data_IF_863623899584
#
_entry.id   IF_863623899584
#
_cell.length_a   1.000
_cell.length_b   1.000
_cell.length_c   1.000
_cell.angle_alpha   90.00
_cell.angle_beta   90.00
_cell.angle_gamma   90.00
#
_symmetry.space_group_name_H-M   'P 1'
#
loop_
_entity.id
_entity.type
_entity.pdbx_description
1 polymer ?
#
# COMPACT_ATOMS: atom_id res chain seq x y z
N UNK A 1 11.34 -5.24 3.52
CA UNK A 1 10.88 -6.60 4.01
C UNK A 1 10.58 -6.09 5.36
N UNK A 2 9.22 -6.77 5.71
CA UNK A 2 8.16 -6.55 6.30
C UNK A 2 9.16 -6.64 8.18
N UNK A 3 9.08 -5.89 8.95
CA UNK A 3 9.83 -6.11 10.28
C UNK A 3 9.27 -7.70 10.76
N UNK A 4 10.02 -8.44 11.63
CA UNK A 4 9.30 -8.91 12.81
C UNK A 4 8.04 -8.38 13.71
N UNK A 5 7.25 -8.59 14.35
CA UNK A 5 6.39 -8.15 15.47
C UNK A 5 7.27 -8.61 16.79
N UNK A 6 7.20 -7.56 17.48
CA UNK A 6 8.45 -7.68 18.54
C UNK A 6 7.51 -8.22 20.19
N UNK A 7 5.93 -8.19 19.63
CA UNK A 7 5.22 -8.85 21.14
C UNK A 7 5.04 -7.84 22.01
N UNK A 8 5.31 -6.27 21.94
CA UNK A 8 4.89 -5.72 23.00
C UNK A 8 3.00 -5.62 23.53
N UNK A 9 3.36 -6.17 24.91
CA UNK A 9 1.93 -5.78 25.17
C UNK A 9 1.03 -4.58 25.40
N UNK A 10 -0.63 -4.71 25.33
CA UNK A 10 -0.51 -3.33 25.07
C UNK A 10 -0.82 -2.04 26.66
N UNK A 11 -0.23 -2.58 27.75
CA UNK A 11 0.60 -1.39 28.40
C UNK A 11 1.57 -0.45 28.44
N UNK A 12 2.36 -1.26 27.32
CA UNK A 12 3.13 -0.28 26.57
C UNK A 12 3.33 0.46 25.54
N UNK A 13 1.82 0.76 25.17
CA UNK A 13 1.51 1.67 23.84
C UNK A 13 2.30 2.97 24.77
N UNK A 14 2.45 4.11 23.61
CA UNK A 14 2.34 5.04 24.14
C UNK A 14 1.36 6.10 23.58
N UNK A 15 0.92 7.03 24.52
CA UNK A 15 -0.06 7.97 24.42
C UNK A 15 -0.19 8.93 23.31
N UNK A 16 0.71 8.82 22.74
CA UNK A 16 0.64 9.40 21.35
C UNK A 16 1.34 9.19 20.48
N UNK A 17 1.00 8.66 19.32
CA UNK A 17 2.08 8.28 17.84
C UNK A 17 2.04 8.01 17.21
N UNK A 18 2.61 8.82 16.13
CA UNK A 18 2.66 8.79 14.82
C UNK A 18 3.75 7.99 13.67
N UNK A 19 3.31 8.02 12.71
CA UNK A 19 4.11 7.10 11.80
C UNK A 19 5.12 8.22 10.87
N UNK A 20 4.45 9.13 10.66
CA UNK A 20 4.56 10.64 9.98
C UNK A 20 5.91 10.96 10.24
N UNK A 21 6.36 11.14 11.87
CA UNK A 21 7.50 11.81 12.58
C UNK A 21 8.51 10.40 12.14
N UNK A 22 7.97 9.11 11.95
CA UNK A 22 9.25 8.21 11.83
C UNK A 22 9.44 7.90 10.04
N UNK A 23 9.34 9.09 9.33
CA UNK A 23 9.81 9.25 7.60
C UNK A 23 9.42 8.23 7.18
N UNK A 24 8.14 7.04 7.62
CA UNK A 24 8.03 5.86 6.85
C UNK A 24 6.62 5.93 6.02
N UNK A 25 5.61 7.03 5.77
CA UNK A 25 4.44 7.82 5.54
C UNK A 25 5.13 8.28 4.12
N UNK A 26 4.44 7.97 2.79
CA UNK A 26 4.25 8.60 2.20
C UNK A 26 3.83 10.07 1.83
N UNK A 27 4.17 10.90 0.77
CA UNK A 27 2.88 12.12 0.76
C UNK A 27 1.91 11.81 0.14
N UNK A 28 1.29 12.52 0.59
CA UNK A 28 -0.20 12.47 0.27
C UNK A 28 -0.31 12.29 -1.63
N UNK A 29 -1.62 11.37 -1.57
CA UNK A 29 -1.91 10.87 -2.92
C UNK A 29 -3.01 11.16 -3.33
N UNK A 30 -3.64 11.42 -5.04
CA UNK A 30 -4.79 11.51 -5.55
C UNK A 30 -5.76 10.71 -6.39
N UNK A 31 -6.55 10.26 -6.13
CA UNK A 31 -7.23 9.06 -6.64
C UNK A 31 -8.13 9.47 -7.84
N UNK A 32 -8.35 10.76 -8.28
CA UNK A 32 -9.37 11.42 -8.67
C UNK A 32 -10.69 10.87 -8.79
N UNK A 33 -11.22 10.68 -9.78
CA UNK A 33 -12.76 10.23 -9.60
C UNK A 33 -12.41 8.22 -9.97
N UNK A 34 -11.78 7.81 -10.05
CA UNK A 34 -11.18 6.20 -9.79
C UNK A 34 -11.96 5.86 -8.39
N UNK A 35 -12.42 4.89 -8.37
CA UNK A 35 -12.74 4.49 -7.04
C UNK A 35 -11.81 3.14 -6.70
N UNK A 36 -10.27 3.96 -6.70
CA UNK A 36 -9.27 2.97 -6.41
C UNK A 36 -8.92 3.02 -4.78
N UNK A 37 -10.07 3.76 -4.11
CA UNK A 37 -9.05 4.11 -2.81
C UNK A 37 -8.38 2.66 -1.91
N UNK A 38 -9.10 1.72 -2.39
CA UNK A 38 -8.73 0.29 -2.19
C UNK A 38 -7.35 -0.34 -2.86
N UNK A 39 -7.24 0.42 -3.61
CA UNK A 39 -5.61 -0.07 -4.11
C UNK A 39 -4.77 0.94 -3.41
N UNK A 40 -5.71 2.40 -3.11
CA UNK A 40 -4.31 3.35 -2.46
C UNK A 40 -3.72 2.69 -1.00
N UNK A 41 -5.05 2.64 -0.61
CA UNK A 41 -5.05 1.73 0.80
C UNK A 41 -4.11 0.73 1.00
N UNK A 42 -3.64 -0.37 0.37
CA UNK A 42 -2.81 -1.32 0.18
C UNK A 42 -1.63 -0.58 0.02
N UNK A 43 -1.02 0.00 -1.18
CA UNK A 43 -0.20 0.40 -1.71
C UNK A 43 0.10 1.09 -0.82
N UNK A 44 -0.02 2.38 0.41
CA UNK A 44 0.55 3.08 1.01
C UNK A 44 1.38 1.90 2.39
N UNK A 45 0.01 0.95 2.57
CA UNK A 45 0.34 0.29 4.04
C UNK A 45 1.52 -0.38 2.91
N UNK A 46 2.31 -0.70 2.55
CA UNK A 46 2.77 -1.89 1.90
C UNK A 46 4.35 -1.01 1.54
N UNK A 47 4.28 0.30 0.90
CA UNK A 47 5.36 1.02 1.59
C UNK A 47 5.88 1.53 2.63
N UNK A 48 4.84 1.73 3.37
CA UNK A 48 5.29 2.18 4.83
C UNK A 48 5.84 0.34 5.86
N UNK A 49 5.46 -0.36 5.23
CA UNK A 49 5.99 -1.35 6.38
C UNK A 49 7.03 -2.16 5.85
N UNK A 50 7.41 -1.83 4.23
CA UNK A 50 9.08 -1.83 4.01
C UNK A 50 10.24 -0.67 4.89
N UNK A 51 9.38 0.09 4.41
CA UNK A 51 10.28 1.52 5.21
C UNK A 51 10.40 0.97 7.10
N UNK A 52 9.05 0.46 7.50
CA UNK A 52 9.50 0.63 8.99
C UNK A 52 10.67 -0.44 8.88
N UNK A 53 10.42 -1.78 8.02
CA UNK A 53 11.88 -2.67 7.86
C UNK A 53 13.15 -2.18 7.14
N UNK A 54 13.10 -0.76 7.63
CA UNK A 54 14.82 -0.65 7.19
C UNK A 54 14.76 -0.19 5.35
N UNK A 55 14.23 -0.40 4.69
CA UNK A 55 13.93 -0.40 3.13
C UNK A 55 14.06 1.00 3.36
N UNK A 56 14.19 1.79 2.01
CA UNK A 56 13.95 3.52 1.34
C UNK A 56 12.71 3.22 1.40
N UNK A 57 11.97 4.53 1.74
CA UNK A 57 10.55 4.82 1.41
C UNK A 57 10.25 5.04 -0.24
N UNK A 58 9.94 4.10 -1.03
CA UNK A 58 9.52 4.06 -2.44
C UNK A 58 7.87 4.47 -2.70
N UNK A 59 7.99 5.33 -3.72
CA UNK A 59 6.32 5.29 -4.37
C UNK A 59 6.32 4.27 -5.59
N UNK A 60 5.35 3.63 -4.72
CA UNK A 60 4.91 2.14 -5.60
C UNK A 60 3.37 2.43 -6.37
N UNK A 61 3.68 1.45 -7.66
CA UNK A 61 2.71 2.00 -8.66
C UNK A 61 0.91 1.19 -7.67
N UNK A 62 0.39 2.56 -7.26
CA UNK A 62 -1.24 1.91 -7.59
C UNK A 62 -2.12 1.90 -8.89
N UNK A 63 -1.56 1.85 -9.63
CA UNK A 63 -1.95 1.48 -11.19
C UNK A 63 -1.96 -0.31 -11.32
N UNK A 64 -0.47 -0.58 -11.07
CA UNK A 64 -0.44 -2.32 -11.43
C UNK A 64 -1.25 -2.49 -10.05
N UNK A 65 -1.57 -2.72 -9.19
CA UNK A 65 -2.94 -2.87 -7.92
C UNK A 65 -4.31 -3.07 -9.05
N UNK A 66 -4.23 -1.67 -9.72
CA UNK A 66 -5.77 -1.27 -10.14
C UNK A 66 -5.89 -2.34 -11.03
N UNK A 67 -5.04 -2.41 -12.11
CA UNK A 67 -5.27 -2.83 -13.36
C UNK A 67 -5.01 -4.66 -12.91
N UNK A 68 -3.92 -5.23 -12.14
CA UNK A 68 -3.84 -6.80 -12.07
C UNK A 68 -4.58 -7.66 -10.97
N UNK A 69 -5.13 -6.49 -9.97
CA UNK A 69 -5.85 -7.64 -9.18
C UNK A 69 -7.21 -7.89 -9.53
N UNK A 70 -7.37 -8.75 -10.30
CA UNK A 70 -8.25 -9.37 -11.05
C UNK A 70 -9.76 -9.52 -10.27
N UNK A 71 -9.43 -9.85 -9.20
CA UNK A 71 -10.86 -10.17 -8.44
C UNK A 71 -11.32 -8.82 -7.58
N UNK A 72 -10.83 -7.19 -8.06
CA UNK A 72 -11.17 -6.68 -7.52
C UNK A 72 -12.11 -5.85 -9.13
N UNK A 73 -12.63 -4.31 -8.79
CA UNK A 73 -13.10 -4.38 -10.10
C UNK A 73 -12.72 -2.74 -10.53
N UNK A 74 -11.28 -2.81 -10.50
CA UNK A 74 -10.63 -1.53 -10.89
C UNK A 74 -10.70 -0.02 -10.06
N UNK A 75 -11.61 1.26 -10.91
CA UNK A 75 -12.25 2.10 -10.58
C UNK A 75 -13.47 1.73 -10.15
N UNK A 76 -14.34 0.63 -10.45
CA UNK A 76 -15.64 0.16 -9.55
C UNK A 76 -15.56 -0.03 -8.07
N UNK A 77 -14.42 0.09 -7.72
CA UNK A 77 -14.37 -0.17 -6.24
C UNK A 77 -13.83 -2.10 -6.30
N UNK A 78 -13.27 -1.96 -4.79
CA UNK A 78 -12.25 -3.07 -4.82
C UNK A 78 -12.47 -3.59 -2.98
N UNK A 79 -12.16 -4.18 -2.50
CA UNK A 79 -11.55 -4.89 -1.09
C UNK A 79 -10.14 -4.44 -1.23
N UNK A 80 -9.60 -3.58 0.45
CA UNK A 80 -7.71 -3.88 0.38
C UNK A 80 -7.97 -5.23 0.70
N UNK A 81 -8.66 -6.57 1.27
CA UNK A 81 -8.21 -7.38 1.47
C UNK A 81 -7.92 -8.65 0.75
N UNK A 82 -8.83 -8.37 -0.59
CA UNK A 82 -8.53 -9.06 -1.79
C UNK A 82 -7.42 -8.78 -2.30
N UNK A 83 -6.94 -7.20 -2.29
CA UNK A 83 -5.92 -7.00 -2.91
C UNK A 83 -4.74 -7.58 -2.38
N UNK A 84 -4.76 -7.13 -1.01
CA UNK A 84 -3.43 -8.45 -0.09
C UNK A 84 -3.09 -9.86 -0.45
N UNK A 85 -4.82 -10.32 -0.36
CA UNK A 85 -4.53 -12.08 -0.82
C UNK A 85 -4.19 -12.14 -2.18
N UNK A 86 -4.37 -11.31 -3.10
CA UNK A 86 -4.19 -11.61 -4.75
C UNK A 86 -2.00 -11.01 -4.31
N UNK A 87 -1.95 -10.09 -3.37
CA UNK A 87 -0.42 -9.95 -3.16
C UNK A 87 0.19 -11.23 -2.85
N UNK A 88 -0.56 -11.92 -1.73
CA UNK A 88 0.23 -13.02 -1.04
C UNK A 88 0.53 -14.10 -2.23
N UNK A 89 -1.17 -14.37 -2.77
CA UNK A 89 -0.66 -15.65 -3.87
C UNK A 89 -0.10 -15.74 -5.07
N UNK A 90 0.23 -14.39 -5.86
CA UNK A 90 0.71 -14.04 -7.03
C UNK A 90 2.30 -13.77 -6.37
N UNK A 91 2.73 -13.53 -5.49
CA UNK A 91 4.00 -13.14 -4.78
C UNK A 91 4.53 -12.14 -6.09
N UNK A 92 3.73 -11.27 -6.52
CA UNK A 92 3.72 -10.21 -7.65
C UNK A 92 4.72 -9.12 -6.32
N UNK A 93 5.91 -8.59 -6.91
CA UNK A 93 6.43 -7.55 -6.75
C UNK A 93 5.65 -6.38 -7.15
N UNK A 94 5.36 -5.34 -6.40
CA UNK A 94 5.06 -3.92 -6.80
C UNK A 94 6.45 -3.35 -7.57
N UNK A 95 6.09 -2.19 -8.84
CA UNK A 95 7.32 -1.60 -9.29
C UNK A 95 6.72 -0.20 -8.75
N UNK A 96 7.42 0.30 -9.20
CA UNK A 96 7.86 1.96 -8.65
C UNK A 96 6.57 2.80 -9.64
N UNK A 97 6.24 3.66 -9.04
CA UNK A 97 5.02 4.97 -9.76
C UNK A 97 5.79 5.09 -11.25
N UNK A 98 7.22 5.24 -11.21
CA UNK A 98 7.75 5.49 -12.24
C UNK A 98 7.89 4.64 -13.45
N UNK A 99 8.07 3.24 -12.98
CA UNK A 99 7.66 2.26 -14.11
C UNK A 99 6.55 1.90 -14.56
N UNK A 100 5.77 2.16 -13.62
CA UNK A 100 4.38 2.11 -13.82
C UNK A 100 3.44 3.30 -13.01
N UNK A 101 3.33 4.54 -14.27
CA UNK A 101 2.47 6.08 -13.49
C UNK A 101 0.57 5.28 -13.58
N UNK A 102 0.16 6.38 -12.89
CA UNK A 102 -1.38 6.31 -12.12
C UNK A 102 -2.00 6.71 -13.22
N UNK A 103 -3.19 6.57 -13.69
CA UNK A 103 -3.94 6.80 -15.01
C UNK A 103 -5.19 7.04 -14.45
N UNK A 104 -5.70 6.52 -13.52
CA UNK A 104 -7.41 6.94 -12.76
C UNK A 104 -8.12 6.30 -13.78
N UNK A 105 -7.74 4.71 -14.15
CA UNK A 105 -8.38 4.36 -14.82
C UNK A 105 -8.54 2.80 -14.57
N UNK A 106 -9.57 2.02 -14.96
CA UNK A 106 -9.07 0.52 -15.08
C UNK A 106 -8.14 0.18 -16.26
N UNK A 107 -7.51 -0.58 -16.32
CA UNK A 107 -6.28 -1.02 -17.89
C UNK A 107 -6.04 -2.62 -17.53
#
# INVERSE_FOLDING_TARGET
RAPAFSGGSIKELPAKFDWREKGVVGPVQNQLSCGSCWAFSVVGAVQSVYAIGGSQLEQLSVQQVVDCSFKNKGCDGGSPSVALTWLKQTKVKLVTQSDYPYKAKTG
#
